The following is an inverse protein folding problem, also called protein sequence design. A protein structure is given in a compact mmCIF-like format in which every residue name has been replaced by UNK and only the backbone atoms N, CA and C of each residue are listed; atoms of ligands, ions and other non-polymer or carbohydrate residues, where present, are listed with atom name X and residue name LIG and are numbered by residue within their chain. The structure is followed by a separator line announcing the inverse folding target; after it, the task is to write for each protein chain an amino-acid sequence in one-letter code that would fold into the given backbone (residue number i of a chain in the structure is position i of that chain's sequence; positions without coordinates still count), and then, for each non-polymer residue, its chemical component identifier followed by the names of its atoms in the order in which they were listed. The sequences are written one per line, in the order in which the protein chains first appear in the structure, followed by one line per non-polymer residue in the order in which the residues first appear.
data_IF_899962766314
#
_entry.id   IF_899962766314
#
_cell.length_a   1.000
_cell.length_b   1.000
_cell.length_c   1.000
_cell.angle_alpha   90.00
_cell.angle_beta   90.00
_cell.angle_gamma   90.00
#
_symmetry.space_group_name_H-M   'P 1'
#
loop_
_entity.id
_entity.type
_entity.pdbx_description
1 polymer ?
#
# COMPACT_ATOMS: atom_id res chain seq x y z
N UNK A 1 1.29 -18.08 -0.11
CA UNK A 1 1.22 -17.23 -1.03
C UNK A 1 0.24 -16.25 0.55
N UNK A 2 0.76 -15.43 0.59
CA UNK A 2 0.04 -14.09 1.47
C UNK A 2 -0.75 -13.17 0.54
N UNK A 3 -1.71 -13.18 0.17
CA UNK A 3 -2.89 -12.20 -0.18
C UNK A 3 -3.55 -11.40 0.77
N UNK A 4 -3.61 -9.97 0.42
CA UNK A 4 -4.38 -9.45 0.87
C UNK A 4 -5.10 -7.90 0.34
N UNK A 5 -6.15 -7.80 0.88
CA UNK A 5 -6.90 -6.40 0.12
C UNK A 5 -6.26 -4.69 0.54
N UNK A 6 -6.46 -4.50 -0.45
CA UNK A 6 -5.55 -3.09 0.02
C UNK A 6 -6.87 -1.82 0.51
N UNK A 7 -6.65 -1.70 1.77
CA UNK A 7 -7.78 -0.70 2.54
C UNK A 7 -7.36 0.71 2.57
N UNK A 8 -6.34 1.02 1.96
CA UNK A 8 -6.01 2.48 2.01
C UNK A 8 -4.66 3.09 0.97
N UNK A 9 -4.80 3.92 0.48
CA UNK A 9 -3.35 4.40 -0.77
C UNK A 9 -2.66 5.49 -0.41
N UNK A 10 -1.83 5.37 -0.09
CA UNK A 10 -0.89 6.78 0.06
C UNK A 10 -0.70 7.73 -1.38
N UNK A 11 -0.81 9.23 -1.49
CA UNK A 11 -0.21 10.23 -2.27
C UNK A 11 0.64 9.82 -3.21
N UNK A 12 1.33 8.42 -2.69
CA UNK A 12 2.46 8.07 -3.93
C UNK A 12 3.74 8.58 -3.89
N UNK A 13 4.89 8.79 -4.92
CA UNK A 13 6.37 8.87 -4.75
C UNK A 13 6.19 10.15 -4.98
N UNK A 14 7.28 11.44 -4.35
CA UNK A 14 7.35 12.61 -4.93
C UNK A 14 8.73 12.34 -5.71
N UNK A 15 8.67 12.71 -7.08
CA UNK A 15 9.64 12.75 -8.02
C UNK A 15 10.15 13.88 -7.74
N UNK A 16 11.37 13.84 -8.37
CA UNK A 16 12.49 14.78 -8.06
C UNK A 16 12.24 16.27 -8.67
N UNK A 17 11.60 16.23 -9.70
CA UNK A 17 10.87 17.27 -10.28
C UNK A 17 9.73 17.80 -9.74
N UNK A 18 8.98 17.46 -8.23
CA UNK A 18 8.54 17.90 -6.92
C UNK A 18 7.03 17.56 -7.51
N UNK A 19 6.74 16.59 -8.72
CA UNK A 19 5.32 15.67 -9.10
C UNK A 19 5.46 14.94 -7.94
N UNK A 20 4.18 14.47 -7.51
CA UNK A 20 3.05 13.43 -7.24
C UNK A 20 3.22 12.31 -8.36
N UNK A 21 3.90 11.10 -8.53
CA UNK A 21 3.59 9.30 -9.36
C UNK A 21 2.91 8.99 -8.29
N UNK A 22 1.51 8.64 -8.65
CA UNK A 22 0.36 8.07 -8.08
C UNK A 22 1.15 6.58 -7.99
N UNK A 23 0.48 5.91 -6.74
CA UNK A 23 0.30 4.44 -6.27
C UNK A 23 -0.15 3.33 -7.35
N UNK A 24 0.68 2.65 -8.06
CA UNK A 24 -0.59 1.70 -8.96
C UNK A 24 -1.82 1.03 -8.46
N UNK A 25 -1.27 0.77 -6.89
CA UNK A 25 -2.53 -0.27 -6.51
C UNK A 25 -3.61 1.08 -6.32
N UNK A 26 -4.72 0.40 -6.25
CA UNK A 26 -5.75 1.15 -6.10
C UNK A 26 -6.46 0.33 -4.13
N UNK A 27 -7.12 1.41 -3.60
CA UNK A 27 -8.73 0.63 -3.00
C UNK A 27 -9.48 -0.26 -3.17
N UNK A 28 -9.31 -1.71 -2.54
CA UNK A 28 -9.96 -3.03 -2.65
C UNK A 28 -9.45 -3.65 -3.60
N UNK A 29 -8.18 -3.47 -4.24
CA UNK A 29 -7.40 -4.66 -5.34
C UNK A 29 -6.85 -5.65 -4.31
N UNK A 30 -6.95 -6.52 -5.01
CA UNK A 30 -6.04 -7.69 -4.30
C UNK A 30 -4.68 -8.27 -4.82
N UNK A 31 -3.57 -7.67 -3.78
CA UNK A 31 -1.99 -7.84 -3.89
C UNK A 31 -1.79 -9.10 -3.35
N UNK A 32 -0.52 -9.72 -3.71
CA UNK A 32 0.11 -10.85 -3.58
C UNK A 32 1.55 -9.98 -2.62
N UNK A 33 1.52 -10.47 -1.12
CA UNK A 33 2.48 -9.71 -0.53
C UNK A 33 3.70 -10.80 -0.15
N UNK A 34 5.11 -10.41 0.00
CA UNK A 34 6.09 -10.61 -0.16
C UNK A 34 5.83 -11.81 1.06
N UNK A 35 7.10 -13.23 1.28
CA UNK A 35 6.50 -13.95 2.31
C UNK A 35 7.38 -13.29 3.59
N UNK A 36 8.22 -12.29 3.47
CA UNK A 36 8.94 -11.53 4.52
C UNK A 36 8.77 -10.31 3.85
N UNK A 37 8.10 -9.16 5.05
CA UNK A 37 8.40 -7.66 4.93
C UNK A 37 6.65 -7.22 4.79
N UNK A 38 7.06 -5.84 5.64
CA UNK A 38 6.07 -4.89 6.17
C UNK A 38 6.11 -4.91 7.78
N UNK A 39 5.29 -3.78 7.55
CA UNK A 39 5.01 -3.43 9.60
C UNK A 39 3.62 -3.79 9.85
N UNK A 40 3.35 -4.68 11.03
CA UNK A 40 1.99 -4.81 11.23
C UNK A 40 1.70 -3.75 12.33
N UNK A 41 0.85 -3.30 11.29
CA UNK A 41 0.16 -1.96 12.54
C UNK A 41 -1.17 -2.25 13.15
N UNK A 42 -1.68 -2.13 13.95
CA UNK A 42 -2.96 -2.82 15.03
C UNK A 42 -3.89 -1.14 14.70
N UNK A 43 -4.81 -1.47 14.18
CA UNK A 43 -5.18 -0.14 14.43
C UNK A 43 -6.21 -0.23 15.56
N UNK A 44 -6.29 0.53 16.93
CA UNK A 44 -7.25 0.05 18.10
C UNK A 44 -8.45 0.51 17.82
N UNK A 45 -9.72 0.45 16.86
CA UNK A 45 -10.76 0.01 16.33
C UNK A 45 -10.93 -0.38 15.33
N UNK A 46 -10.35 -1.53 14.77
CA UNK A 46 -10.62 -2.21 14.09
C UNK A 46 -9.17 -3.34 13.33
#
# INVERSE_FOLDING_TARGET
MNSGKVVAVGPGLHGKDGKLLPVAVKEGDTVLLPEYGGTEVKLDNK
#
